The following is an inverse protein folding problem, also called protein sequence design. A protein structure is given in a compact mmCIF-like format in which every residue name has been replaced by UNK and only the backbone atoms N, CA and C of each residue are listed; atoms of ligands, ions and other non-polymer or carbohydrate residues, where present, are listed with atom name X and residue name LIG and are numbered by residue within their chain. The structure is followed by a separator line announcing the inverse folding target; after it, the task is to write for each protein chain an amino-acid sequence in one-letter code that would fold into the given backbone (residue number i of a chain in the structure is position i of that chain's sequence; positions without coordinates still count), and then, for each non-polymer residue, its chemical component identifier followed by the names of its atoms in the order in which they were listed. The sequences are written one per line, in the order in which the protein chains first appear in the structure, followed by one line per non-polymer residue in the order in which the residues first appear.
data_IF_803127527620
#
_entry.id   IF_803127527620
#
_cell.length_a   1.000
_cell.length_b   1.000
_cell.length_c   1.000
_cell.angle_alpha   90.00
_cell.angle_beta   90.00
_cell.angle_gamma   90.00
#
_symmetry.space_group_name_H-M   'P 1'
#
loop_
_entity.id
_entity.type
_entity.pdbx_description
1 polymer ?
#
# COMPACT_ATOMS: atom_id res chain seq x y z
N UNK A 1 12.21 0.66 1.95
CA UNK A 1 11.82 1.30 1.05
C UNK A 1 12.70 0.46 -0.49
N UNK A 2 14.29 0.45 -0.39
CA UNK A 2 15.01 -0.26 -1.24
C UNK A 2 14.51 -1.61 -2.24
N UNK A 3 13.81 -2.45 -0.91
CA UNK A 3 13.23 -3.32 -1.65
C UNK A 3 12.25 -3.60 -2.48
N UNK A 4 11.54 -3.14 -2.58
CA UNK A 4 10.23 -2.55 -3.34
C UNK A 4 11.07 -1.84 -5.07
N UNK A 5 11.56 -0.78 -4.43
CA UNK A 5 11.87 -0.01 -6.04
C UNK A 5 12.58 -1.29 -6.28
N UNK A 6 13.75 -1.70 -5.56
CA UNK A 6 14.91 -2.97 -6.79
C UNK A 6 13.87 -3.88 -7.06
N UNK A 7 13.11 -4.31 -6.63
CA UNK A 7 11.88 -5.34 -7.30
C UNK A 7 11.31 -4.65 -8.37
N UNK A 8 10.51 -3.69 -8.09
CA UNK A 8 10.07 -3.12 -9.42
C UNK A 8 10.92 -3.01 -10.46
N UNK A 9 12.32 -2.48 -10.59
CA UNK A 9 13.42 -2.35 -11.77
C UNK A 9 13.79 -3.73 -12.24
N UNK A 10 14.10 -4.96 -10.91
CA UNK A 10 14.86 -5.99 -10.69
C UNK A 10 14.24 -7.36 -11.55
N UNK A 11 13.33 -7.06 -10.97
CA UNK A 11 12.02 -8.21 -10.71
C UNK A 11 10.33 -8.23 -11.52
N UNK A 12 10.32 -7.52 -12.14
CA UNK A 12 8.71 -6.75 -12.85
C UNK A 12 7.57 -7.74 -12.55
N UNK A 13 7.83 -8.85 -13.25
CA UNK A 13 7.00 -10.14 -13.04
C UNK A 13 6.55 -10.58 -11.72
N UNK A 14 7.42 -10.60 -10.54
CA UNK A 14 7.18 -11.06 -9.18
C UNK A 14 7.03 -9.53 -8.54
N UNK A 15 6.91 -8.56 -9.08
CA UNK A 15 6.29 -7.29 -8.49
C UNK A 15 4.48 -7.25 -8.76
N UNK A 16 4.73 -7.39 -9.91
CA UNK A 16 2.74 -7.87 -10.49
C UNK A 16 2.45 -9.10 -10.04
N UNK A 17 3.27 -10.49 -10.12
CA UNK A 17 2.38 -11.35 -9.46
C UNK A 17 2.05 -10.94 -8.06
N UNK A 18 2.75 -10.34 -7.34
CA UNK A 18 2.41 -9.61 -5.54
C UNK A 18 1.37 -8.93 -5.53
N UNK A 19 1.69 -7.70 -6.27
CA UNK A 19 1.12 -6.19 -6.24
C UNK A 19 -0.56 -6.11 -6.70
N UNK A 20 -0.56 -7.20 -8.57
CA UNK A 20 -1.27 -7.10 -9.24
C UNK A 20 -1.40 -5.90 -10.14
N UNK A 21 -0.30 -5.31 -9.88
CA UNK A 21 -0.20 -4.21 -10.65
C UNK A 21 1.46 -3.99 -11.30
N UNK A 22 1.21 -3.27 -12.30
CA UNK A 22 2.17 -2.59 -13.15
C UNK A 22 3.40 -1.76 -12.25
N UNK A 23 4.29 -1.72 -12.23
CA UNK A 23 5.30 -1.04 -11.71
C UNK A 23 4.81 0.26 -12.19
N UNK A 24 4.94 0.86 -13.28
CA UNK A 24 4.63 1.86 -13.83
C UNK A 24 3.51 2.89 -13.44
N UNK A 25 2.43 1.62 -13.43
CA UNK A 25 1.05 2.20 -12.47
C UNK A 25 1.16 2.39 -11.02
N UNK A 26 1.76 1.61 -10.39
CA UNK A 26 1.91 1.76 -8.95
C UNK A 26 2.68 3.10 -8.88
N UNK A 27 3.73 3.66 -9.36
CA UNK A 27 4.58 4.52 -9.56
C UNK A 27 3.87 6.08 -10.06
N UNK A 28 2.84 5.92 -10.63
CA UNK A 28 1.90 7.13 -11.71
C UNK A 28 0.95 7.39 -10.20
N UNK A 29 0.49 5.88 -9.52
CA UNK A 29 -0.69 6.17 -8.62
C UNK A 29 -0.22 6.64 -7.24
N UNK A 30 0.88 6.21 -6.92
CA UNK A 30 1.97 6.60 -6.14
C UNK A 30 2.16 8.29 -6.00
N UNK A 31 2.68 8.85 -7.21
CA UNK A 31 2.70 10.42 -6.99
C UNK A 31 1.49 10.80 -7.09
N UNK A 32 0.74 10.43 -7.25
CA UNK A 32 -0.61 11.04 -7.04
C UNK A 32 -1.33 11.37 -6.00
N UNK A 33 -0.68 10.06 -5.17
CA UNK A 33 -1.70 10.42 -3.43
C UNK A 33 -0.53 10.71 -2.57
N UNK A 34 0.95 11.43 -2.94
CA UNK A 34 2.18 11.65 -2.38
C UNK A 34 1.77 13.09 -1.00
N UNK A 35 0.90 13.50 -1.92
CA UNK A 35 0.34 15.13 -1.12
C UNK A 35 -0.47 14.52 -0.23
N UNK A 36 -1.22 13.70 -0.11
CA UNK A 36 -2.85 13.31 0.44
C UNK A 36 -2.47 13.82 2.02
N UNK A 37 -3.20 14.96 2.53
CA UNK A 37 -3.42 14.84 4.26
C UNK A 37 -3.41 13.63 4.82
N UNK A 38 -4.33 13.18 4.10
CA UNK A 38 -4.25 11.61 5.36
C UNK A 38 -3.32 10.77 5.36
N UNK A 39 -2.21 10.76 4.59
CA UNK A 39 -0.65 10.40 4.89
C UNK A 39 0.38 11.19 5.82
N UNK A 40 -0.57 12.47 6.20
CA UNK A 40 0.09 13.24 7.00
C UNK A 40 -0.64 12.83 8.29
N UNK A 41 0.04 12.42 9.54
CA UNK A 41 -0.33 12.70 10.87
C UNK A 41 0.10 13.85 11.69
N UNK A 42 -0.70 14.06 12.16
CA UNK A 42 0.17 15.27 13.45
C UNK A 42 0.47 14.75 14.62
N UNK A 43 1.27 13.78 14.70
CA UNK A 43 1.92 12.89 15.93
C UNK A 43 3.21 12.94 15.42
N UNK A 44 3.84 13.02 16.80
CA UNK A 44 5.10 12.42 17.06
C UNK A 44 5.43 10.88 16.27
N UNK A 45 4.34 10.17 16.20
CA UNK A 45 4.93 9.18 15.71
C UNK A 45 5.35 8.78 14.32
N UNK A 46 5.97 8.20 14.11
CA UNK A 46 6.29 7.64 12.84
C UNK A 46 5.72 7.05 11.95
N UNK A 47 4.56 7.40 10.99
CA UNK A 47 4.21 6.82 9.96
C UNK A 47 4.69 5.81 9.25
N UNK A 48 4.34 5.02 8.65
CA UNK A 48 5.33 4.05 7.50
C UNK A 48 5.21 5.12 6.32
N UNK A 49 5.91 4.78 5.21
CA UNK A 49 6.42 5.76 3.64
C UNK A 49 4.77 5.59 2.71
N UNK A 50 4.28 6.03 2.16
CA UNK A 50 3.04 6.12 1.56
C UNK A 50 3.55 4.64 0.66
N UNK A 51 4.31 4.57 -0.02
CA UNK A 51 4.64 3.02 -1.04
C UNK A 51 4.46 1.99 0.04
N UNK A 52 4.94 2.21 0.57
CA UNK A 52 4.65 0.66 2.18
C UNK A 52 3.12 0.88 2.06
N UNK A 53 2.45 1.52 2.46
CA UNK A 53 1.49 1.73 2.54
C UNK A 53 0.52 1.14 1.55
N UNK A 54 0.82 1.94 0.52
CA UNK A 54 0.00 1.59 -0.88
C UNK A 54 0.31 0.28 -1.13
N UNK A 55 1.62 0.02 -0.50
CA UNK A 55 1.81 -1.86 -1.41
C UNK A 55 1.44 -3.09 -0.41
N UNK A 56 0.96 -2.28 0.71
CA UNK A 56 0.47 -3.46 1.61
C UNK A 56 -0.93 -3.44 1.32
N UNK A 57 -1.33 -2.01 0.97
CA UNK A 57 -3.00 -2.28 0.18
C UNK A 57 -3.10 -3.32 -0.48
N UNK A 58 -2.40 -3.14 -1.83
CA UNK A 58 -2.78 -3.86 -3.27
C UNK A 58 -2.61 -5.61 -2.85
N UNK A 59 -1.48 -5.65 -1.78
CA UNK A 59 -1.40 -6.87 -1.58
C UNK A 59 -2.53 -7.57 -1.00
N UNK A 60 -2.90 -7.21 -0.36
CA UNK A 60 -3.99 -7.18 0.92
C UNK A 60 -5.58 -7.78 -0.30
N UNK A 61 -5.22 -6.21 -1.13
CA UNK A 61 -7.24 -6.46 -1.93
C UNK A 61 -6.88 -7.42 -2.95
N UNK A 62 -5.85 -7.63 -3.39
CA UNK A 62 -5.54 -8.67 -4.92
C UNK A 62 -5.14 -9.58 -4.21
N UNK A 63 -4.98 -10.06 -3.11
CA UNK A 63 -4.59 -11.62 -3.15
C UNK A 63 -5.82 -12.77 -2.70
N UNK A 64 -6.44 -11.74 -1.21
CA UNK A 64 -7.46 -12.41 -0.26
C UNK A 64 -8.35 -11.82 -0.01
N UNK A 65 -9.20 -10.84 -1.08
CA UNK A 65 -10.32 -10.52 -1.07
C UNK A 65 -11.03 -10.38 0.49
N UNK A 66 -12.32 -10.09 0.49
CA UNK A 66 -13.18 -10.63 1.58
C UNK A 66 -13.02 -11.77 2.76
N UNK A 67 -12.14 -12.79 2.42
CA UNK A 67 -12.03 -14.07 3.40
C UNK A 67 -9.98 -13.26 3.50
N UNK A 68 -9.72 -12.48 3.55
CA UNK A 68 -8.41 -12.34 4.35
C UNK A 68 -8.46 -12.39 5.82
N UNK A 69 -7.77 -13.42 6.01
CA UNK A 69 -7.20 -13.37 7.64
C UNK A 69 -5.92 -12.81 7.83
N UNK A 70 -5.85 -11.59 8.20
CA UNK A 70 -4.59 -10.58 8.72
C UNK A 70 -3.17 -10.85 8.99
N UNK A 71 -3.77 -12.59 9.58
CA UNK A 71 -1.95 -13.07 10.19
C UNK A 71 -1.47 -13.34 8.41
N UNK A 72 -2.11 -13.71 7.34
CA UNK A 72 -1.34 -13.95 6.04
C UNK A 72 -0.68 -12.99 5.38
N UNK A 73 -1.12 -11.35 5.71
CA UNK A 73 -0.30 -10.30 5.55
C UNK A 73 0.34 -10.36 6.17
N UNK A 74 0.54 -10.26 7.58
CA UNK A 74 1.09 -10.11 8.39
C UNK A 74 2.31 -10.70 8.29
N UNK A 75 2.19 -12.18 7.56
CA UNK A 75 3.87 -13.13 7.59
C UNK A 75 3.99 -12.35 6.16
N UNK A 76 3.47 -11.79 5.04
CA UNK A 76 4.29 -11.18 3.95
C UNK A 76 5.01 -9.59 4.40
N UNK A 77 4.33 -8.94 5.04
CA UNK A 77 4.85 -8.07 5.25
C UNK A 77 5.65 -7.43 6.46
N UNK A 78 5.75 -8.67 7.23
CA UNK A 78 6.56 -8.32 8.48
C UNK A 78 6.38 -7.08 9.66
N UNK A 79 5.00 -7.29 9.92
CA UNK A 79 4.27 -6.12 10.38
C UNK A 79 3.45 -6.46 11.16
N UNK A 80 2.96 -5.48 12.21
CA UNK A 80 1.56 -6.23 12.97
C UNK A 80 0.72 -5.91 12.08
N UNK A 81 -0.77 -6.42 12.67
CA UNK A 81 -2.03 -6.60 12.19
C UNK A 81 -2.45 -4.96 12.35
N UNK A 82 -2.41 -4.94 13.49
CA UNK A 82 -2.68 -3.40 13.72
C UNK A 82 -2.36 -2.04 12.66
N UNK A 83 -0.85 -2.41 12.20
CA UNK A 83 -0.03 -1.57 11.29
C UNK A 83 -0.41 -1.94 10.14
N UNK A 84 -0.86 -3.31 9.33
CA UNK A 84 -1.38 -4.06 8.00
C UNK A 84 -2.81 -2.91 8.14
N UNK A 85 -3.97 -2.97 9.06
CA UNK A 85 -5.16 -2.46 9.38
C UNK A 85 -4.60 -1.02 9.04
N UNK A 86 -3.96 -0.13 9.87
CA UNK A 86 -3.90 1.35 9.81
C UNK A 86 -4.05 1.54 8.44
N UNK A 87 -2.70 1.18 7.76
CA UNK A 87 -2.38 1.02 6.19
C UNK A 87 -3.48 0.76 5.03
N UNK A 88 -4.21 -0.17 5.34
CA UNK A 88 -5.72 -0.43 4.45
C UNK A 88 -6.63 0.76 4.63
N UNK A 89 -6.53 0.98 6.11
CA UNK A 89 -7.72 2.25 5.73
C UNK A 89 -7.44 3.59 5.51
N UNK A 90 -6.21 3.76 5.71
CA UNK A 90 -5.75 5.01 5.11
C UNK A 90 -5.63 5.35 3.46
N UNK A 91 -5.33 3.80 2.62
CA UNK A 91 -5.31 4.48 1.14
C UNK A 91 -6.78 4.06 1.15
N UNK A 92 -8.09 3.60 1.36
CA UNK A 92 -9.02 3.50 1.13
C UNK A 92 -9.79 4.79 1.49
N UNK A 93 -9.48 5.18 2.78
CA UNK A 93 -9.66 6.78 2.94
C UNK A 93 -9.24 7.36 2.01
N UNK A 94 -8.32 7.55 1.40
CA UNK A 94 -7.75 8.41 0.25
C UNK A 94 -8.34 8.10 -1.33
N UNK A 95 -8.77 7.14 -1.74
CA UNK A 95 -9.37 6.47 -2.91
C UNK A 95 -10.82 6.85 -2.64
N UNK A 96 -11.34 6.81 -0.96
CA UNK A 96 -12.96 7.80 -0.97
C UNK A 96 -12.60 8.61 -0.93
N UNK A 97 -12.08 10.06 -0.63
CA UNK A 97 -11.55 11.46 -0.68
C UNK A 97 -11.70 11.56 -1.91
N UNK A 98 -10.57 10.79 -2.72
CA UNK A 98 -10.45 11.17 -4.33
C UNK A 98 -11.92 10.76 -5.22
N UNK A 99 -12.59 10.06 -5.08
CA UNK A 99 -13.90 9.87 -5.95
C UNK A 99 -14.86 10.78 -5.39
N UNK A 100 -14.58 11.41 -4.32
CA UNK A 100 -15.94 12.71 -4.02
C UNK A 100 -15.50 13.77 -4.88
N UNK A 101 -14.22 13.84 -5.39
CA UNK A 101 -13.36 15.21 -6.54
C UNK A 101 -14.09 15.23 -8.10
N UNK A 102 -14.92 13.70 -8.44
CA UNK A 102 -15.24 13.63 -9.72
C UNK A 102 -16.58 13.62 -9.48
#
# INVERSE_FOLDING_TARGET
LHLLEHAAEHHPAQFHQKLHINPLIFDNILDQISNHTIFQNQSNNKQLPIIIQLAIFLFHVGHYGNACMPEDIMQWAGLSVGMVMNCTHHVMAMILDQHNEF
#
